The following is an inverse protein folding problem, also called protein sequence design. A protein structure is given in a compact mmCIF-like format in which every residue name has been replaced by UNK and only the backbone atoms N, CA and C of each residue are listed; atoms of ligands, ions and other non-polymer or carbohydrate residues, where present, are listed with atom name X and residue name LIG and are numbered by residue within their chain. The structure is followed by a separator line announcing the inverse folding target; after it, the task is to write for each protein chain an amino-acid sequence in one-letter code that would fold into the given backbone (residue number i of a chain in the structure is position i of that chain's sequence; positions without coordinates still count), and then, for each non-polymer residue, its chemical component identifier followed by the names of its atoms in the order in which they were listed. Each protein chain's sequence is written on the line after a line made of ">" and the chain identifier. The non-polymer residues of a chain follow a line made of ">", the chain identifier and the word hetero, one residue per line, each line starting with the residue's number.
data_IF_367442727010
#
_entry.id   IF_367442727010
#
_cell.length_a   1.000
_cell.length_b   1.000
_cell.length_c   1.000
_cell.angle_alpha   90.00
_cell.angle_beta   90.00
_cell.angle_gamma   90.00
#
_symmetry.space_group_name_H-M   'P 1'
#
loop_
_entity.id
_entity.type
_entity.pdbx_description
1 polymer ?
#
# COMPACT_ATOMS: atom_id res chain seq x y z
N UNK A 1 -14.77 8.80 18.13
CA UNK A 1 -13.88 7.74 17.81
C UNK A 1 -14.23 6.48 18.38
N UNK A 2 -14.04 6.32 20.00
CA UNK A 2 -14.16 5.07 20.67
C UNK A 2 -13.24 4.41 21.03
N UNK A 3 -11.88 5.20 19.96
CA UNK A 3 -10.80 4.43 20.25
C UNK A 3 -9.78 4.98 21.67
N UNK A 4 -9.14 4.09 22.35
CA UNK A 4 -8.43 4.68 22.76
C UNK A 4 -6.35 4.68 22.96
N UNK A 5 -6.02 4.33 23.88
CA UNK A 5 -4.68 4.37 23.80
C UNK A 5 -3.76 5.48 22.33
N UNK A 6 -4.15 6.86 23.04
CA UNK A 6 -3.94 7.90 21.90
C UNK A 6 -2.35 8.14 21.50
N UNK A 7 -1.08 7.38 22.58
CA UNK A 7 0.55 7.46 22.51
C UNK A 7 -0.17 6.56 20.95
N UNK A 8 -0.28 5.60 20.96
CA UNK A 8 -0.20 4.48 19.71
C UNK A 8 -0.88 5.13 18.24
N UNK A 9 -1.76 6.15 18.53
CA UNK A 9 -2.05 6.60 17.86
C UNK A 9 -1.43 7.45 16.09
N UNK A 10 0.23 7.92 16.37
CA UNK A 10 0.54 8.03 15.06
C UNK A 10 1.08 6.78 14.72
N UNK A 11 1.33 5.78 15.07
CA UNK A 11 2.10 4.52 14.69
C UNK A 11 1.15 3.74 13.49
N UNK A 12 -0.33 3.91 14.11
CA UNK A 12 -1.95 3.33 13.68
C UNK A 12 -2.00 3.90 12.28
N UNK A 13 -1.80 5.75 12.36
CA UNK A 13 -1.75 6.76 11.74
C UNK A 13 -0.79 6.36 10.03
N UNK A 14 0.24 5.62 10.46
CA UNK A 14 1.44 5.47 9.68
C UNK A 14 0.93 4.40 8.99
N UNK A 15 0.93 3.43 9.91
CA UNK A 15 0.38 1.65 9.69
C UNK A 15 -0.05 2.26 8.30
N UNK A 16 -1.33 2.74 8.21
CA UNK A 16 -2.48 2.97 7.51
C UNK A 16 -2.53 4.12 6.36
N UNK A 17 -1.15 5.05 6.49
CA UNK A 17 -0.96 5.70 5.35
C UNK A 17 -1.71 6.84 4.87
N UNK A 18 -2.44 7.41 6.15
CA UNK A 18 -3.05 8.52 6.63
C UNK A 18 -4.54 8.62 5.79
N UNK A 19 -4.77 6.95 5.33
CA UNK A 19 -5.83 7.34 4.58
C UNK A 19 -7.10 6.95 5.19
N UNK A 20 -8.04 7.90 5.06
CA UNK A 20 -9.75 8.16 5.68
C UNK A 20 -10.36 6.75 5.61
N UNK A 21 -10.29 5.95 4.17
CA UNK A 21 -11.07 4.97 4.16
C UNK A 21 -10.45 3.61 4.44
N UNK A 22 -9.54 3.60 4.87
CA UNK A 22 -8.84 2.60 5.58
C UNK A 22 -8.71 2.54 7.39
N UNK A 23 -8.99 3.55 7.29
CA UNK A 23 -9.11 3.93 9.32
C UNK A 23 -10.73 3.82 9.52
N UNK A 24 -11.79 4.21 8.18
CA UNK A 24 -12.85 3.69 8.94
C UNK A 24 -13.32 2.70 8.91
N UNK A 25 -12.32 1.69 8.02
CA UNK A 25 -12.67 0.46 8.16
C UNK A 25 -12.10 -0.59 9.22
N UNK A 26 -10.80 -0.03 10.01
CA UNK A 26 -9.47 -0.87 10.85
C UNK A 26 -10.28 -0.25 12.22
N UNK A 27 -10.56 1.20 12.45
CA UNK A 27 -11.25 1.66 13.55
C UNK A 27 -13.16 0.74 14.11
N UNK A 28 -13.46 0.09 12.75
CA UNK A 28 -14.45 -0.75 12.94
C UNK A 28 -14.29 -1.91 14.15
N UNK A 29 -13.38 -1.99 13.25
CA UNK A 29 -12.45 -3.81 13.54
C UNK A 29 -12.03 -3.59 15.20
N UNK A 30 -11.34 -2.36 15.02
CA UNK A 30 -10.45 -2.56 16.69
C UNK A 30 -11.49 -2.64 17.51
N UNK A 31 -12.58 -1.21 17.38
CA UNK A 31 -13.99 -1.22 18.62
C UNK A 31 -14.48 -2.32 18.82
N UNK A 32 -14.96 -3.68 17.49
CA UNK A 32 -15.48 -4.72 17.89
C UNK A 32 -14.64 -5.84 18.37
N UNK A 33 -13.26 -5.93 18.27
CA UNK A 33 -12.51 -6.89 18.35
C UNK A 33 -11.82 -7.37 19.75
N UNK A 34 -11.25 -5.64 19.26
CA UNK A 34 -10.33 -5.07 20.50
C UNK A 34 -11.03 -3.71 21.81
N UNK A 35 -12.07 -3.96 22.12
CA UNK A 35 -12.73 -2.85 23.42
C UNK A 35 -12.53 -1.64 22.42
N UNK A 36 -11.60 -1.02 21.29
CA UNK A 36 -11.38 0.55 21.02
C UNK A 36 -9.75 0.44 21.50
N UNK A 37 -9.10 -0.48 22.09
CA UNK A 37 -8.00 -0.51 22.37
C UNK A 37 -6.79 -0.74 20.74
N UNK A 38 -5.90 0.53 20.45
CA UNK A 38 -5.49 0.40 19.62
C UNK A 38 -4.01 -0.10 19.56
N UNK A 39 -3.70 -0.48 21.22
CA UNK A 39 -2.07 -0.92 21.37
C UNK A 39 -2.41 -2.90 21.31
N UNK A 40 -3.48 -3.60 21.65
CA UNK A 40 -3.77 -4.57 21.66
C UNK A 40 -3.58 -4.90 20.30
N UNK A 41 -4.25 -4.19 19.30
CA UNK A 41 -4.60 -4.31 17.67
C UNK A 41 -3.40 -4.31 17.02
N UNK A 42 -2.25 -3.19 17.56
CA UNK A 42 -0.80 -3.22 16.76
C UNK A 42 -0.11 -3.76 17.51
N UNK A 43 -0.18 -4.66 18.63
CA UNK A 43 1.06 -5.87 19.02
C UNK A 43 0.75 -7.00 18.41
N UNK A 44 0.16 -7.12 17.37
CA UNK A 44 -0.40 -8.44 16.47
C UNK A 44 0.64 -8.21 15.60
N UNK A 45 1.55 -7.18 14.82
CA UNK A 45 2.67 -6.93 14.25
C UNK A 45 2.27 -7.36 12.91
N UNK A 46 1.08 -7.12 12.44
CA UNK A 46 0.58 -7.35 11.14
C UNK A 46 -0.03 -6.49 10.47
N UNK A 47 -0.06 -6.26 8.93
CA UNK A 47 -0.67 -5.67 8.42
C UNK A 47 -2.34 -6.00 7.97
N UNK A 48 -3.10 -5.76 8.92
CA UNK A 48 -4.43 -6.14 8.65
C UNK A 48 -5.15 -5.62 7.67
N UNK A 49 -5.80 -6.51 6.80
CA UNK A 49 -6.41 -6.14 5.73
C UNK A 49 -8.06 -6.98 5.36
N UNK A 50 -8.82 -5.86 6.19
CA UNK A 50 -10.14 -6.43 6.25
C UNK A 50 -10.87 -7.00 4.74
N UNK A 51 -11.76 -8.07 4.85
CA UNK A 51 -12.66 -7.99 3.48
C UNK A 51 -12.90 -7.03 2.74
N UNK A 52 -13.50 -5.91 3.20
CA UNK A 52 -13.37 -4.47 2.24
C UNK A 52 -12.84 -3.96 2.15
N UNK A 53 -11.41 -4.06 2.42
CA UNK A 53 -10.20 -3.26 2.15
C UNK A 53 -9.93 -4.57 0.55
N UNK A 54 -9.97 -5.64 0.90
CA UNK A 54 -9.80 -6.77 -0.19
C UNK A 54 -10.48 -6.60 -1.50
N UNK A 55 -11.72 -6.00 -1.41
CA UNK A 55 -12.69 -6.24 -2.14
C UNK A 55 -12.08 -4.54 -2.93
N UNK A 56 -11.92 -3.68 -2.33
CA UNK A 56 -11.85 -2.34 -2.86
C UNK A 56 -10.38 -1.94 -3.79
N UNK A 57 -9.24 -2.86 -3.06
CA UNK A 57 -7.98 -3.17 -3.71
C UNK A 57 -8.30 -4.04 -4.94
N UNK A 58 -8.93 -4.81 -5.11
CA UNK A 58 -9.59 -6.19 -6.14
C UNK A 58 -9.44 -5.48 -6.99
N UNK A 59 -11.06 -4.26 -7.00
CA UNK A 59 -11.21 -3.39 -7.91
C UNK A 59 -9.96 -2.41 -8.06
N UNK A 60 -9.55 -2.14 -7.79
CA UNK A 60 -8.29 -1.44 -8.22
C UNK A 60 -6.86 -1.83 -8.97
N UNK A 61 -6.88 -3.04 -8.70
CA UNK A 61 -5.88 -3.78 -9.36
C UNK A 61 -6.60 -4.41 -10.67
N UNK A 62 -7.41 -4.20 -10.73
CA UNK A 62 -8.33 -4.72 -12.03
C UNK A 62 -8.56 -3.69 -13.01
N UNK A 63 -8.48 -2.86 -12.61
CA UNK A 63 -8.46 -1.33 -13.65
C UNK A 63 -6.97 -0.66 -13.94
N UNK A 64 -6.08 -1.59 -13.36
CA UNK A 64 -4.71 -1.55 -13.77
C UNK A 64 -5.04 -2.05 -15.07
N UNK A 65 -4.00 -1.60 -16.39
CA UNK A 65 -3.33 -1.75 -17.59
C UNK A 65 -2.45 -3.13 -17.20
N UNK A 66 -2.51 -4.00 -18.18
CA UNK A 66 -1.57 -5.30 -17.58
C UNK A 66 0.10 -4.67 -17.76
N UNK A 67 0.51 -3.70 -17.93
CA UNK A 67 1.74 -2.90 -17.83
C UNK A 67 1.64 -2.14 -16.05
N UNK A 68 0.82 -1.73 -16.24
CA UNK A 68 0.70 -1.00 -14.40
C UNK A 68 1.28 -2.33 -13.59
N UNK A 69 -0.04 -3.60 -14.03
CA UNK A 69 -0.01 -4.70 -13.14
C UNK A 69 1.22 -5.08 -13.01
N UNK A 70 2.13 -5.59 -13.88
CA UNK A 70 3.94 -5.95 -14.08
C UNK A 70 4.39 -5.11 -13.29
N UNK A 71 4.32 -3.63 -13.36
CA UNK A 71 4.48 -2.75 -12.46
C UNK A 71 4.95 -3.03 -10.55
N UNK A 72 3.20 -3.24 -10.34
CA UNK A 72 2.86 -3.10 -9.32
C UNK A 72 3.57 -4.51 -8.31
N UNK A 73 3.20 -5.67 -9.45
CA UNK A 73 3.15 -7.32 -8.99
C UNK A 73 5.03 -7.02 -8.92
N UNK A 74 6.07 -6.47 -9.54
CA UNK A 74 7.35 -6.12 -9.79
C UNK A 74 7.80 -5.60 -8.33
N UNK A 75 7.38 -4.30 -7.88
CA UNK A 75 7.48 -3.62 -6.86
C UNK A 75 6.75 -4.51 -5.19
N UNK A 76 6.05 -5.10 -5.61
CA UNK A 76 5.08 -6.03 -4.66
C UNK A 76 6.51 -6.39 -3.82
N UNK A 77 7.36 -7.33 -4.54
CA UNK A 77 8.55 -7.65 -3.98
C UNK A 77 9.99 -7.35 -3.28
N UNK A 78 9.47 -5.64 -3.01
CA UNK A 78 10.25 -5.02 -2.65
C UNK A 78 9.47 -4.71 -0.93
N UNK A 79 10.10 -4.81 0.13
CA UNK A 79 10.16 -3.91 1.20
C UNK A 79 10.17 -2.64 1.09
N UNK A 80 11.90 -2.31 1.02
CA UNK A 80 12.21 -0.91 0.75
C UNK A 80 12.04 -0.59 -0.76
N UNK A 81 12.40 0.77 -0.77
CA UNK A 81 12.30 1.66 -1.69
C UNK A 81 13.03 0.83 -3.00
N UNK A 82 12.98 1.03 -4.17
CA UNK A 82 14.37 0.66 -4.94
C UNK A 82 14.20 1.40 -6.06
N UNK A 83 15.40 1.63 -6.61
CA UNK A 83 16.07 2.67 -7.73
C UNK A 83 15.25 2.34 -9.00
N UNK A 84 14.73 2.83 -10.03
CA UNK A 84 14.38 3.35 -11.30
C UNK A 84 15.28 2.54 -12.33
N UNK A 85 16.58 1.98 -12.39
CA UNK A 85 17.21 1.54 -12.49
C UNK A 85 16.92 -0.11 -12.09
N UNK A 86 16.97 -0.35 -11.35
CA UNK A 86 16.93 -1.80 -11.04
C UNK A 86 15.34 -2.43 -10.88
N UNK A 87 14.30 -1.14 -11.07
CA UNK A 87 12.95 -1.82 -11.20
C UNK A 87 12.69 -2.12 -13.28
N UNK A 88 13.38 -1.04 -13.72
CA UNK A 88 13.82 -1.01 -14.81
C UNK A 88 14.37 -2.48 -15.75
N UNK A 89 15.27 -2.89 -15.03
CA UNK A 89 16.06 -3.41 -15.07
C UNK A 89 15.48 -5.15 -14.92
N UNK A 90 14.29 -5.29 -14.00
CA UNK A 90 13.58 -6.52 -13.47
C UNK A 90 12.20 -6.46 -14.45
N UNK A 91 11.90 -5.73 -15.46
CA UNK A 91 10.94 -6.10 -16.31
C UNK A 91 10.74 -5.64 -18.02
N UNK A 92 10.41 -6.20 -18.48
CA UNK A 92 10.41 -6.72 -19.95
C UNK A 92 9.39 -5.30 -20.91
N UNK A 93 9.89 -4.65 -20.35
CA UNK A 93 8.70 -3.67 -20.70
C UNK A 93 9.45 -2.41 -22.14
N UNK A 94 8.89 -1.98 -22.65
CA UNK A 94 9.49 -0.45 -23.77
C UNK A 94 9.87 0.43 -22.72
N UNK A 95 10.63 1.36 -22.83
CA UNK A 95 11.09 2.78 -22.27
C UNK A 95 9.36 3.62 -22.25
N UNK A 96 8.72 3.42 -23.38
CA UNK A 96 7.09 4.08 -23.42
C UNK A 96 6.51 3.87 -22.18
N UNK A 97 6.39 2.50 -22.63
CA UNK A 97 5.14 1.68 -21.75
C UNK A 97 5.84 1.59 -20.21
N UNK A 98 6.83 1.54 -19.46
CA UNK A 98 7.66 1.37 -18.42
C UNK A 98 7.03 3.12 -17.76
N UNK A 99 7.86 4.28 -18.91
CA UNK A 99 7.43 5.62 -18.05
C UNK A 99 5.58 5.85 -17.96
N UNK A 100 5.39 5.75 -18.88
CA UNK A 100 3.41 5.65 -18.91
C UNK A 100 2.90 4.85 -17.49
N UNK A 101 3.29 3.75 -17.26
CA UNK A 101 2.58 2.78 -16.61
C UNK A 101 3.00 3.54 -15.24
N UNK A 102 4.31 3.53 -14.78
CA UNK A 102 5.04 4.73 -13.36
C UNK A 102 4.06 5.87 -13.51
N UNK A 103 3.90 6.94 -14.31
CA UNK A 103 3.47 7.63 -14.57
C UNK A 103 1.93 7.73 -13.93
N UNK A 104 1.14 6.62 -14.03
CA UNK A 104 -0.26 6.66 -14.03
C UNK A 104 -0.16 6.00 -12.99
N UNK A 105 0.37 5.19 -12.42
CA UNK A 105 0.39 4.41 -10.85
C UNK A 105 0.74 5.60 -9.85
N UNK A 106 1.95 6.56 -10.05
CA UNK A 106 1.76 7.55 -9.52
C UNK A 106 0.70 9.04 -8.87
N UNK A 107 0.11 9.02 -9.99
CA UNK A 107 -0.67 9.57 -10.06
C UNK A 107 -2.49 8.98 -9.32
N UNK A 108 -2.10 7.42 -9.28
CA UNK A 108 -3.18 6.91 -8.09
C UNK A 108 -2.98 7.29 -6.93
N UNK A 109 -1.23 7.62 -6.62
CA UNK A 109 -1.06 7.08 -5.17
C UNK A 109 -0.91 6.26 -5.09
N UNK A 110 -0.80 5.04 -6.18
CA UNK A 110 0.23 3.75 -5.47
C UNK A 110 1.00 3.46 -5.42
N UNK A 111 1.86 4.19 -6.26
CA UNK A 111 3.40 4.39 -6.07
C UNK A 111 4.16 5.56 -5.54
N UNK A 112 4.59 5.66 -4.86
CA UNK A 112 5.48 6.84 -4.13
C UNK A 112 7.28 6.93 -4.49
N UNK A 113 7.54 8.32 -5.02
CA UNK A 113 8.87 8.62 -5.11
C UNK A 113 9.26 9.22 -3.97
N UNK A 114 10.00 8.65 -3.33
CA UNK A 114 10.40 9.00 -1.89
C UNK A 114 11.89 10.12 -2.31
N UNK A 115 12.27 9.97 -3.08
CA UNK A 115 13.71 10.88 -3.16
C UNK A 115 14.33 11.63 -4.75
N UNK A 116 13.84 13.10 -5.00
CA UNK A 116 14.53 13.41 -6.04
C UNK A 116 16.37 12.97 -6.66
N UNK A 117 16.79 12.56 -5.65
CA UNK A 117 18.22 12.69 -5.97
C UNK A 117 18.17 11.00 -6.52
N UNK A 118 17.79 9.97 -5.96
CA UNK A 118 17.81 8.59 -5.93
C UNK A 118 17.33 8.23 -7.10
N UNK A 119 15.96 8.77 -7.63
CA UNK A 119 14.60 8.12 -8.39
C UNK A 119 14.20 7.12 -7.88
N UNK A 120 13.91 6.92 -6.27
CA UNK A 120 13.73 5.67 -5.58
C UNK A 120 12.35 5.65 -5.81
N UNK A 121 11.85 4.44 -6.13
CA UNK A 121 10.09 4.20 -6.17
C UNK A 121 9.87 3.43 -4.93
N UNK A 122 8.53 3.36 -4.74
CA UNK A 122 7.94 2.53 -3.00
C UNK A 122 6.38 2.49 -4.14
N UNK A 123 5.91 1.35 -3.59
CA UNK A 123 4.86 1.04 -3.74
C UNK A 123 4.10 1.14 -1.87
N UNK A 124 2.66 1.74 -2.02
CA UNK A 124 1.70 2.05 -0.89
C UNK A 124 1.99 0.65 -0.14
N UNK A 125 2.28 0.65 0.88
CA UNK A 125 2.57 -0.45 2.05
C UNK A 125 1.42 -1.09 2.24
N UNK A 126 -0.02 -0.40 2.48
CA UNK A 126 -1.43 -1.24 2.17
C UNK A 126 -1.59 -2.13 0.96
N UNK A 127 -1.51 -1.32 -0.26
CA UNK A 127 -1.39 -1.53 -1.40
C UNK A 127 -1.02 -3.29 -2.01
N UNK A 128 0.32 -2.92 -1.26
CA UNK A 128 1.80 -4.25 -1.83
C UNK A 128 1.51 -5.36 -1.21
N UNK A 129 0.66 -5.01 0.32
CA UNK A 129 0.32 -6.27 1.08
C UNK A 129 -1.11 -6.91 0.77
N UNK A 130 -1.90 -6.26 -0.36
CA UNK A 130 -2.82 -6.84 -1.19
C UNK A 130 -2.08 -7.72 -1.85
N UNK A 131 -1.30 -6.79 -2.87
CA UNK A 131 -0.63 -7.55 -4.19
C UNK A 131 0.11 -8.55 -4.01
N UNK A 132 0.45 -8.86 -2.49
CA UNK A 132 1.53 -10.12 -2.34
C UNK A 132 0.57 -11.53 -2.60
N UNK A 133 -0.54 -10.89 -1.40
CA UNK A 133 -1.49 -11.94 -1.02
C UNK A 133 -2.54 -12.21 -1.79
N UNK A 134 -3.18 -11.48 -2.41
CA UNK A 134 -4.02 -11.74 -3.29
C UNK A 134 -3.90 -11.57 -4.89
N UNK A 135 -2.61 -11.61 -5.46
CA UNK A 135 -2.80 -11.09 -6.98
C UNK A 135 -1.61 -12.61 -7.33
#
# INVERSE_FOLDING_TARGET
>A
TGLQDEESWLNFINLYEGNLMYFKTIITLINKNYDGKVADFLAENILHLPNKMQSHFQEIFNHLSPTEQEIVLQLSKFEQSISREELRQSLNLSSVDFNNGLQSLQQRYLVTKIKNDKRLFQLSSVFREYVRNYC
#
